data_IF_732646326385
#
_entry.id   IF_732646326385
#
_cell.length_a   1.000
_cell.length_b   1.000
_cell.length_c   1.000
_cell.angle_alpha   90.00
_cell.angle_beta   90.00
_cell.angle_gamma   90.00
#
_symmetry.space_group_name_H-M   'P 1'
#
loop_
_entity.id
_entity.type
_entity.pdbx_description
1 polymer ?
#
# COMPACT_ATOMS: atom_id res chain seq x y z
N UNK A 1 -47.12 79.24 -46.10
CA UNK A 1 -45.81 80.22 -46.43
C UNK A 1 -45.09 80.48 -45.26
N UNK A 2 -44.15 80.37 -45.70
CA UNK A 2 -43.07 81.11 -45.04
C UNK A 2 -42.34 81.26 -43.39
N UNK A 3 -41.48 80.57 -43.00
CA UNK A 3 -40.20 80.88 -43.52
C UNK A 3 -39.65 81.55 -41.92
N UNK A 4 -38.34 81.04 -41.18
CA UNK A 4 -37.65 82.13 -40.34
C UNK A 4 -37.51 82.29 -39.07
N UNK A 5 -37.13 82.30 -38.03
CA UNK A 5 -35.75 82.24 -37.54
C UNK A 5 -35.13 82.18 -36.46
N UNK A 6 -34.43 81.15 -35.91
CA UNK A 6 -32.99 81.66 -34.67
C UNK A 6 -33.58 83.21 -33.70
N UNK A 7 -33.46 83.04 -32.50
CA UNK A 7 -32.69 83.32 -31.52
C UNK A 7 -32.17 82.95 -30.61
N UNK A 8 -31.27 82.56 -30.10
CA UNK A 8 -30.44 82.25 -29.14
C UNK A 8 -30.31 83.23 -27.98
N UNK A 9 -30.61 82.83 -27.05
CA UNK A 9 -29.24 83.03 -25.93
C UNK A 9 -29.90 82.97 -24.08
N UNK A 10 -29.08 82.28 -23.50
CA UNK A 10 -28.79 82.76 -22.13
C UNK A 10 -29.40 81.61 -21.24
N UNK A 11 -28.73 80.64 -20.62
CA UNK A 11 -28.31 80.12 -19.45
C UNK A 11 -28.77 79.91 -18.57
N UNK A 12 -28.32 78.49 -17.75
CA UNK A 12 -27.99 78.06 -16.86
C UNK A 12 -29.33 77.67 -16.29
N UNK A 13 -29.30 76.67 -15.44
CA UNK A 13 -28.64 75.61 -14.39
C UNK A 13 -28.84 74.15 -14.17
N UNK A 14 -27.78 73.62 -13.62
CA UNK A 14 -27.25 72.61 -12.48
C UNK A 14 -27.64 71.16 -13.91
N UNK A 15 -26.34 70.42 -13.56
CA UNK A 15 -25.82 69.61 -13.85
C UNK A 15 -25.00 68.76 -12.71
N UNK A 16 -26.49 68.59 -11.65
CA UNK A 16 -26.13 67.44 -10.23
C UNK A 16 -25.72 66.14 -11.02
N UNK A 17 -24.64 65.89 -10.62
CA UNK A 17 -23.80 64.75 -10.46
C UNK A 17 -24.55 63.18 -10.54
N UNK A 18 -24.53 62.94 -11.85
CA UNK A 18 -24.10 61.18 -12.29
C UNK A 18 -23.10 60.73 -11.51
N UNK A 19 -23.86 59.76 -10.12
CA UNK A 19 -23.01 59.03 -9.84
C UNK A 19 -22.57 57.83 -10.46
N UNK A 20 -21.09 57.62 -11.04
CA UNK A 20 -20.89 56.07 -11.43
C UNK A 20 -20.84 55.49 -10.38
N UNK A 21 -21.96 54.25 -10.10
CA UNK A 21 -21.71 53.46 -9.22
C UNK A 21 -20.68 52.20 -9.29
N UNK A 22 -19.62 51.88 -9.28
CA UNK A 22 -18.42 50.41 -9.23
C UNK A 22 -19.16 49.98 -9.35
N UNK A 23 -20.05 48.75 -10.21
CA UNK A 23 -20.23 47.15 -10.41
C UNK A 23 -19.20 46.55 -10.08
N UNK A 24 -19.05 46.33 -8.78
CA UNK A 24 -18.04 45.44 -8.44
C UNK A 24 -18.19 43.84 -9.28
N UNK A 25 -17.64 43.33 -9.65
CA UNK A 25 -17.14 42.49 -10.63
C UNK A 25 -17.07 41.40 -9.31
N UNK A 26 -18.62 40.56 -9.12
CA UNK A 26 -17.99 39.48 -8.09
C UNK A 26 -17.82 38.49 -8.59
N UNK A 27 -16.45 38.10 -8.73
CA UNK A 27 -16.15 36.61 -8.88
C UNK A 27 -16.56 35.70 -8.04
N UNK A 28 -17.74 34.59 -8.64
CA UNK A 28 -17.54 33.47 -7.68
C UNK A 28 -16.03 32.63 -7.07
N UNK A 29 -15.93 32.69 -5.99
CA UNK A 29 -14.49 32.17 -5.22
C UNK A 29 -15.08 30.10 -5.54
N UNK A 30 -14.80 29.66 -6.63
CA UNK A 30 -14.65 28.41 -7.03
C UNK A 30 -13.89 27.84 -5.97
N UNK A 31 -14.32 27.34 -5.27
CA UNK A 31 -13.16 26.35 -4.15
C UNK A 31 -12.88 24.93 -4.84
N UNK A 32 -11.72 25.10 -5.54
CA UNK A 32 -10.89 23.85 -5.85
C UNK A 32 -10.44 23.37 -4.44
N UNK A 33 -11.61 22.07 -4.01
CA UNK A 33 -11.10 21.03 -3.78
C UNK A 33 -10.15 20.01 -4.01
N UNK A 34 -8.65 20.43 -3.50
CA UNK A 34 -7.34 19.66 -4.40
C UNK A 34 -7.83 17.96 -3.72
N UNK A 35 -8.39 17.43 -5.03
CA UNK A 35 -8.30 15.98 -4.94
C UNK A 35 -7.12 15.85 -4.75
N UNK A 36 -6.71 15.08 -3.61
CA UNK A 36 -5.48 14.28 -3.30
C UNK A 36 -5.21 13.67 -4.45
N UNK A 37 -3.82 13.35 -4.76
CA UNK A 37 -3.48 12.75 -6.11
C UNK A 37 -3.65 11.67 -6.08
N UNK A 38 -4.34 10.81 -7.06
CA UNK A 38 -4.91 9.22 -6.83
C UNK A 38 -4.18 8.35 -6.76
N UNK A 39 -3.95 8.15 -5.36
CA UNK A 39 -3.00 6.99 -4.74
C UNK A 39 -3.18 5.97 -5.61
N UNK A 40 -2.56 5.62 -6.43
CA UNK A 40 -2.82 4.33 -7.74
C UNK A 40 -2.44 3.37 -6.81
N UNK A 41 -4.18 2.59 -6.87
CA UNK A 41 -3.97 1.40 -5.91
C UNK A 41 -3.37 0.20 -6.21
N UNK A 42 -2.43 -0.37 -5.49
CA UNK A 42 -1.83 -1.92 -5.70
C UNK A 42 -2.89 -2.66 -5.57
N UNK A 43 -2.57 -3.75 -6.70
CA UNK A 43 -3.60 -5.10 -6.27
C UNK A 43 -3.25 -5.59 -4.34
N UNK A 44 -2.61 -5.59 -4.01
CA UNK A 44 -1.70 -6.18 -2.63
C UNK A 44 -2.92 -5.13 -1.78
N UNK A 45 -2.93 -3.68 -1.87
CA UNK A 45 -3.94 -2.68 -1.04
C UNK A 45 -5.10 -3.36 -0.02
N UNK A 46 -5.73 -4.45 -0.87
CA UNK A 46 -7.01 -5.32 -0.29
C UNK A 46 -6.69 -6.72 0.48
N UNK A 47 -5.49 -6.09 0.90
CA UNK A 47 -5.21 -6.95 2.15
C UNK A 47 -4.26 -6.43 3.16
N UNK A 48 -4.59 -6.10 4.45
CA UNK A 48 -4.06 -5.42 5.45
C UNK A 48 -2.92 -5.92 6.22
N UNK A 49 -1.72 -5.80 5.86
CA UNK A 49 -0.34 -6.33 6.43
C UNK A 49 -0.66 -6.09 8.33
N UNK A 50 -1.12 -4.64 8.39
CA UNK A 50 -1.23 -4.48 9.82
C UNK A 50 -2.14 -5.18 10.65
N UNK A 51 -3.66 -5.42 9.77
CA UNK A 51 -4.72 -6.46 10.37
C UNK A 51 -4.21 -7.93 10.26
N UNK A 52 -3.14 -8.18 9.32
CA UNK A 52 -2.79 -9.64 9.66
C UNK A 52 -1.72 -10.08 10.81
N UNK A 53 -0.74 -8.83 11.09
CA UNK A 53 0.20 -9.08 11.97
C UNK A 53 -1.03 -9.12 13.48
N UNK A 54 -2.02 -8.21 13.56
CA UNK A 54 -2.59 -8.04 15.04
C UNK A 54 -3.92 -9.26 15.01
N UNK A 55 -4.22 -10.23 13.98
CA UNK A 55 -4.99 -11.60 13.89
C UNK A 55 -3.33 -12.52 14.41
N UNK A 56 -2.16 -12.63 13.87
CA UNK A 56 -1.12 -13.16 14.11
C UNK A 56 -0.74 -12.86 15.49
N UNK A 57 -0.82 -11.88 16.32
CA UNK A 57 -0.51 -11.50 17.81
C UNK A 57 -1.76 -11.94 18.24
N UNK A 58 -2.60 -12.65 18.39
CA UNK A 58 -3.78 -12.89 19.08
C UNK A 58 -4.31 -14.34 18.82
N UNK A 59 -3.67 -15.08 17.82
CA UNK A 59 -4.43 -16.56 17.86
C UNK A 59 -3.23 -17.44 18.19
N UNK A 60 -3.74 -18.24 18.44
CA UNK A 60 -3.00 -19.70 19.45
C UNK A 60 -2.40 -20.61 18.69
N UNK A 61 -2.53 -20.87 17.54
CA UNK A 61 -2.38 -21.85 16.65
C UNK A 61 -2.38 -21.38 15.13
N UNK A 62 -1.28 -21.23 13.84
CA UNK A 62 -1.30 -21.16 12.25
C UNK A 62 -2.52 -21.74 12.39
N UNK A 63 -3.50 -22.93 12.86
CA UNK A 63 -4.72 -23.12 11.82
C UNK A 63 -5.70 -21.96 12.15
N UNK A 64 -5.58 -21.58 13.24
CA UNK A 64 -6.54 -20.79 14.02
C UNK A 64 -6.51 -19.16 13.12
N UNK A 65 -4.71 -19.06 12.81
CA UNK A 65 -4.54 -17.53 12.12
C UNK A 65 -5.04 -17.71 10.63
N UNK A 66 -4.69 -18.75 10.31
CA UNK A 66 -4.85 -18.73 8.58
C UNK A 66 -6.99 -18.46 8.46
N UNK A 67 -7.49 -18.93 9.51
CA UNK A 67 -9.02 -18.82 9.48
C UNK A 67 -9.20 -17.94 10.03
N UNK A 68 -8.75 -17.04 10.46
CA UNK A 68 -9.43 -15.19 10.96
C UNK A 68 -8.29 -14.92 9.83
N UNK A 69 -8.10 -15.05 8.92
CA UNK A 69 -7.23 -14.16 8.16
C UNK A 69 -8.48 -14.37 6.89
N UNK A 70 -9.28 -15.34 6.62
CA UNK A 70 -10.42 -15.50 5.65
C UNK A 70 -11.96 -15.55 6.54
N UNK A 71 -11.91 -14.52 7.48
CA UNK A 71 -13.10 -13.91 7.52
C UNK A 71 -13.73 -12.86 7.77
N UNK A 72 -14.55 -12.79 7.16
CA UNK A 72 -15.32 -11.20 6.91
C UNK A 72 -15.17 -10.19 7.26
N UNK A 73 -16.03 -10.71 8.75
CA UNK A 73 -15.97 -9.11 9.56
C UNK A 73 -14.94 -8.70 9.97
N UNK A 74 -13.74 -8.61 10.09
CA UNK A 74 -12.58 -8.39 10.37
C UNK A 74 -11.65 -7.30 9.42
N UNK A 75 -11.96 -7.26 8.16
CA UNK A 75 -11.41 -6.12 7.41
C UNK A 75 -10.01 -6.36 7.00
N UNK A 76 -9.80 -7.63 7.47
CA UNK A 76 -8.43 -8.02 6.66
C UNK A 76 -7.90 -8.36 4.96
N UNK A 77 -8.80 -9.24 4.97
CA UNK A 77 -8.84 -9.73 3.77
C UNK A 77 -10.19 -9.47 2.44
N UNK A 78 -9.52 -8.56 1.13
CA UNK A 78 -10.42 -8.32 0.51
C UNK A 78 -10.13 -8.86 -1.06
N UNK A 79 -9.18 -9.19 -0.89
CA UNK A 79 -8.61 -10.01 -2.28
C UNK A 79 -9.54 -10.16 -3.16
N UNK A 80 -9.61 -9.99 -4.43
CA UNK A 80 -9.79 -10.53 -5.83
C UNK A 80 -9.05 -10.55 -6.43
N UNK A 81 -7.54 -11.65 -6.80
CA UNK A 81 -6.73 -11.09 -7.62
C UNK A 81 -7.16 -11.74 -8.76
N UNK A 82 -7.94 -12.99 -8.33
CA UNK A 82 -8.31 -14.08 -10.18
C UNK A 82 -9.38 -13.23 -10.88
N UNK A 83 -10.06 -12.32 -9.83
CA UNK A 83 -10.94 -11.55 -10.91
C UNK A 83 -13.01 -12.01 -10.66
N UNK A 84 -13.04 -13.28 -10.03
CA UNK A 84 -13.98 -13.62 -9.90
C UNK A 84 -15.30 -12.98 -9.74
N UNK A 85 -15.09 -11.62 -9.13
CA UNK A 85 -16.32 -11.63 -7.90
C UNK A 85 -16.46 -11.77 -6.08
N UNK A 86 -15.46 -12.79 -6.38
CA UNK A 86 -15.50 -13.09 -5.04
C UNK A 86 -13.65 -13.01 -4.01
N UNK A 87 -13.99 -13.17 -2.61
CA UNK A 87 -12.73 -12.91 -2.03
C UNK A 87 -12.03 -14.31 -2.21
N UNK A 88 -10.60 -14.23 -2.72
CA UNK A 88 -9.70 -15.24 -2.55
C UNK A 88 -9.13 -15.70 -1.01
N UNK A 89 -8.76 -16.97 -0.93
CA UNK A 89 -9.02 -18.36 0.04
C UNK A 89 -6.91 -17.60 0.73
N UNK A 90 -6.71 -17.00 1.71
CA UNK A 90 -5.73 -17.54 1.79
C UNK A 90 -4.69 -18.12 2.64
N UNK A 91 -4.15 -19.30 2.07
CA UNK A 91 -3.32 -20.20 2.59
C UNK A 91 -2.02 -19.94 3.36
N UNK A 92 -2.16 -20.70 4.31
CA UNK A 92 -0.48 -20.27 5.20
C UNK A 92 0.41 -21.27 5.23
N UNK A 93 1.49 -21.41 4.72
CA UNK A 93 2.05 -21.88 5.03
C UNK A 93 3.53 -21.84 5.82
N UNK A 94 3.86 -22.73 6.56
CA UNK A 94 5.20 -22.57 7.31
C UNK A 94 6.33 -23.03 6.81
N UNK A 95 7.79 -22.55 6.75
CA UNK A 95 9.35 -22.46 6.87
C UNK A 95 9.73 -22.72 7.62
N UNK A 96 10.46 -23.91 8.41
CA UNK A 96 11.22 -23.35 9.45
C UNK A 96 12.67 -23.76 9.16
N UNK A 97 13.42 -23.09 9.78
CA UNK A 97 14.98 -23.41 9.70
C UNK A 97 15.91 -22.86 11.16
N UNK A 98 15.96 -23.58 11.83
CA UNK A 98 17.10 -23.15 13.25
C UNK A 98 16.02 -22.64 14.00
N UNK A 99 16.32 -21.02 14.02
CA UNK A 99 15.55 -20.25 15.54
C UNK A 99 14.28 -18.93 14.36
N UNK A 100 14.53 -19.62 13.21
CA UNK A 100 13.40 -18.89 11.95
C UNK A 100 11.89 -19.25 11.52
N UNK A 101 11.15 -19.01 11.87
CA UNK A 101 9.87 -19.30 10.74
C UNK A 101 9.35 -18.10 9.82
N UNK A 102 8.95 -18.73 8.80
CA UNK A 102 8.58 -17.83 7.86
C UNK A 102 7.40 -18.15 7.40
N UNK A 103 6.13 -17.84 7.79
CA UNK A 103 4.23 -17.88 7.24
C UNK A 103 4.31 -17.13 6.11
N UNK A 104 4.48 -18.60 5.05
CA UNK A 104 3.68 -17.54 3.49
C UNK A 104 2.75 -17.46 3.56
N UNK A 105 1.89 -16.27 3.42
CA UNK A 105 0.40 -15.93 2.93
C UNK A 105 0.44 -15.82 1.36
N UNK A 106 -0.75 -17.03 0.78
CA UNK A 106 -0.24 -17.11 -0.30
C UNK A 106 -1.92 -17.54 -1.19
N UNK A 107 -2.14 -17.28 -1.70
CA UNK A 107 -3.85 -17.56 -2.89
C UNK A 107 -3.81 -18.57 -4.07
N UNK A 108 -4.61 -19.09 -4.17
CA UNK A 108 -5.03 -19.78 -5.44
C UNK A 108 -5.41 -18.95 -6.25
N UNK A 109 -4.55 -18.21 -7.23
CA UNK A 109 -5.20 -17.61 -8.30
C UNK A 109 -5.71 -18.30 -9.65
N UNK A 110 -5.55 -19.47 -9.80
CA UNK A 110 -6.01 -20.44 -11.16
C UNK A 110 -6.24 -21.89 -10.37
N UNK A 111 -5.98 -23.06 -11.14
CA UNK A 111 -6.15 -24.70 -10.59
C UNK A 111 -4.20 -24.79 -10.51
N UNK A 112 -3.78 -24.25 -11.58
CA UNK A 112 -1.81 -24.12 -11.22
C UNK A 112 -1.05 -23.45 -11.15
N UNK A 113 -1.58 -21.90 -10.87
CA UNK A 113 -0.85 -21.17 -10.23
C UNK A 113 -1.45 -20.38 -8.42
N UNK A 114 -0.25 -20.41 -8.01
CA UNK A 114 -0.50 -19.44 -6.71
C UNK A 114 0.32 -17.85 -6.96
N UNK A 115 0.00 -17.03 -6.12
CA UNK A 115 0.12 -15.66 -5.97
C UNK A 115 0.84 -15.56 -4.57
N UNK A 116 1.59 -15.66 -3.91
CA UNK A 116 2.34 -15.04 -2.43
C UNK A 116 1.76 -13.60 -2.39
N UNK A 117 1.20 -13.27 -0.93
CA UNK A 117 1.03 -12.03 -0.61
C UNK A 117 1.75 -11.21 0.28
N UNK A 118 1.82 -11.98 1.21
CA UNK A 118 2.70 -11.36 2.23
C UNK A 118 3.79 -12.85 3.08
N UNK A 119 4.97 -12.21 3.65
CA UNK A 119 5.22 -13.49 4.43
C UNK A 119 5.41 -13.09 6.20
N UNK A 120 5.06 -13.36 6.92
CA UNK A 120 5.38 -13.00 8.17
C UNK A 120 6.44 -13.70 8.76
N UNK A 121 7.82 -13.27 9.17
CA UNK A 121 9.36 -13.55 9.89
C UNK A 121 8.85 -13.30 10.92
N UNK A 122 9.74 -14.61 11.59
CA UNK A 122 9.74 -14.57 13.16
C UNK A 122 10.95 -15.32 13.26
N UNK A 123 11.71 -14.58 13.94
CA UNK A 123 13.23 -15.06 14.05
C UNK A 123 13.46 -14.95 16.06
N UNK A 124 13.68 -15.87 16.21
CA UNK A 124 14.35 -15.94 17.96
C UNK A 124 15.61 -15.24 18.44
N UNK A 125 16.07 -14.62 18.94
CA UNK A 125 17.19 -13.82 19.16
C UNK A 125 17.62 -14.55 20.46
N UNK A 126 16.79 -14.66 21.55
CA UNK A 126 17.10 -15.44 22.46
C UNK A 126 16.15 -16.51 23.49
N UNK A 127 16.79 -16.42 24.72
CA UNK A 127 15.17 -17.31 25.49
C UNK A 127 14.56 -15.76 25.99
N UNK A 128 13.33 -16.56 25.89
CA UNK A 128 12.10 -15.36 25.79
C UNK A 128 12.25 -14.28 24.73
N UNK A 129 13.24 -14.17 23.47
CA UNK A 129 13.03 -13.23 22.52
C UNK A 129 12.72 -13.55 21.42
N UNK A 130 11.73 -12.53 20.76
CA UNK A 130 11.80 -12.69 19.63
C UNK A 130 11.35 -11.59 18.76
N UNK A 131 11.51 -11.33 17.38
CA UNK A 131 11.36 -10.39 16.59
C UNK A 131 10.04 -11.24 15.25
N UNK A 132 9.38 -9.71 15.10
CA UNK A 132 8.54 -10.23 13.76
C UNK A 132 7.98 -9.12 13.01
N UNK A 133 8.52 -9.68 11.38
CA UNK A 133 8.01 -8.46 10.75
C UNK A 133 7.63 -9.02 9.69
N UNK A 134 6.00 -8.66 9.28
CA UNK A 134 5.25 -8.85 8.24
C UNK A 134 5.87 -7.80 6.86
N UNK A 135 6.06 -8.94 5.89
CA UNK A 135 6.57 -8.34 4.25
C UNK A 135 5.55 -8.57 3.58
N UNK A 136 5.45 -7.22 2.50
CA UNK A 136 4.87 -7.46 1.87
C UNK A 136 5.64 -7.85 0.53
N UNK A 137 4.45 -9.22 -0.62
CA UNK A 137 5.24 -9.32 -2.23
C UNK A 137 5.62 -8.24 -2.96
N UNK A 138 6.49 -7.95 -3.61
CA UNK A 138 6.64 -6.50 -4.39
C UNK A 138 6.20 -7.42 -5.34
N UNK A 139 5.68 -8.04 -5.81
CA UNK A 139 4.33 -8.31 -7.50
C UNK A 139 2.98 -7.67 -6.59
N UNK A 140 2.83 -7.48 -5.50
CA UNK A 140 1.66 -7.17 -5.32
C UNK A 140 1.71 -5.60 -4.46
N UNK A 141 2.72 -5.23 -3.87
CA UNK A 141 3.30 -3.86 -2.82
C UNK A 141 4.47 -3.63 -3.66
N UNK A 142 4.35 -2.07 -3.38
CA UNK A 142 6.12 -1.27 -2.98
C UNK A 142 6.73 -1.92 -2.77
N UNK A 143 7.81 -2.20 -2.91
CA UNK A 143 9.09 -3.36 -2.79
C UNK A 143 9.38 -2.31 -1.39
N UNK A 144 9.72 -3.15 -0.62
CA UNK A 144 10.15 -3.20 0.90
C UNK A 144 8.95 -2.41 1.67
N UNK A 145 7.65 -2.74 1.87
CA UNK A 145 6.81 -2.94 2.50
C UNK A 145 6.89 -3.94 3.68
N UNK A 146 7.22 -3.26 4.55
CA UNK A 146 7.76 -3.70 5.61
C UNK A 146 6.96 -3.64 6.90
N UNK A 147 6.10 -3.67 7.80
CA UNK A 147 5.14 -3.99 8.94
C UNK A 147 5.93 -4.28 9.97
N UNK A 148 5.76 -3.37 11.19
CA UNK A 148 6.35 -4.24 12.80
C UNK A 148 5.23 -4.15 13.97
N UNK A 149 4.96 -4.17 14.68
CA UNK A 149 4.40 -4.04 15.92
C UNK A 149 4.62 -2.74 16.78
N UNK A 150 4.32 -2.14 16.59
CA UNK A 150 4.42 -0.63 18.02
C UNK A 150 4.66 -1.02 19.44
N UNK A 151 5.65 -0.73 19.49
CA UNK A 151 5.78 -0.45 21.30
C UNK A 151 4.87 0.09 22.28
N UNK A 152 4.25 0.74 21.50
CA UNK A 152 3.60 2.00 21.80
C UNK A 152 2.14 1.31 22.32
N UNK A 153 1.42 1.29 23.06
CA UNK A 153 -0.10 0.72 23.51
C UNK A 153 -0.93 2.40 23.35
N UNK A 154 -1.44 2.36 21.85
CA UNK A 154 -2.14 3.91 22.06
C UNK A 154 -2.15 4.48 20.10
N UNK A 155 -2.85 4.62 19.64
CA UNK A 155 -2.81 5.33 18.33
C UNK A 155 -1.48 6.50 18.23
N UNK A 156 -0.74 6.16 16.99
CA UNK A 156 0.23 6.68 16.85
C UNK A 156 -0.38 8.36 16.45
N UNK A 157 -0.19 9.33 17.24
CA UNK A 157 -0.54 10.62 17.01
C UNK A 157 0.54 11.42 16.37
N UNK A 158 0.18 11.36 15.13
CA UNK A 158 1.26 12.18 14.29
C UNK A 158 1.11 13.72 14.85
N UNK A 159 2.37 14.16 15.93
CA UNK A 159 2.49 15.17 16.32
C UNK A 159 2.53 16.32 14.97
N UNK A 160 1.74 17.34 15.42
CA UNK A 160 1.75 18.75 14.52
C UNK A 160 3.40 19.50 14.80
N UNK A 161 4.26 18.87 14.97
CA UNK A 161 6.09 19.45 15.27
C UNK A 161 6.84 18.39 14.69
N UNK A 162 7.34 18.97 13.59
CA UNK A 162 8.14 18.64 12.34
C UNK A 162 8.73 16.88 12.69
N UNK A 163 8.35 16.86 11.15
CA UNK A 163 9.11 15.34 10.38
C UNK A 163 10.34 14.82 10.89
N UNK A 164 10.98 15.52 12.01
CA UNK A 164 12.15 15.12 12.42
C UNK A 164 12.14 14.11 13.66
N UNK A 165 11.17 14.34 14.41
CA UNK A 165 10.95 13.70 15.80
C UNK A 165 10.52 11.78 15.89
N UNK A 166 9.01 11.83 14.76
CA UNK A 166 9.13 10.70 14.70
C UNK A 166 9.80 9.36 13.76
N UNK A 167 10.81 10.18 13.20
CA UNK A 167 11.36 9.39 12.14
C UNK A 167 12.52 8.56 13.17
N UNK A 168 13.38 9.61 13.67
CA UNK A 168 14.03 9.02 14.76
C UNK A 168 14.09 7.93 15.82
N UNK A 169 12.97 8.49 16.15
CA UNK A 169 12.23 7.46 17.51
C UNK A 169 12.05 5.82 16.89
N UNK A 170 11.45 5.72 15.64
CA UNK A 170 11.16 4.90 14.68
C UNK A 170 12.87 3.97 14.31
N UNK A 171 13.46 4.87 14.02
CA UNK A 171 14.87 4.71 13.04
C UNK A 171 15.58 3.73 14.59
N UNK A 172 15.66 4.20 15.51
CA UNK A 172 16.62 4.11 16.52
C UNK A 172 15.57 2.82 17.75
N UNK A 173 14.54 2.26 17.26
CA UNK A 173 13.77 1.46 17.77
C UNK A 173 14.67 0.04 18.03
N UNK A 174 15.05 -0.64 19.07
CA UNK A 174 15.16 -2.16 19.39
C UNK A 174 14.14 -2.75 18.73
N UNK A 175 14.04 -3.97 18.64
CA UNK A 175 12.77 -4.63 18.15
C UNK A 175 11.45 -5.06 19.36
N UNK A 176 10.67 -5.13 19.04
CA UNK A 176 9.51 -5.30 19.97
C UNK A 176 9.68 -6.48 20.41
N UNK A 177 9.56 -6.78 21.69
CA UNK A 177 9.54 -8.59 21.76
C UNK A 177 8.54 -8.98 21.96
N UNK A 178 8.18 -9.93 20.88
CA UNK A 178 7.06 -11.02 20.31
C UNK A 178 6.99 -12.24 21.09
N UNK A 179 7.74 -12.53 22.11
CA UNK A 179 7.84 -13.35 22.63
C UNK A 179 6.80 -14.08 23.50
N UNK A 180 6.28 -13.22 23.95
CA UNK A 180 4.52 -13.90 25.01
C UNK A 180 3.33 -13.61 24.06
N UNK A 181 3.73 -13.76 22.43
CA UNK A 181 2.40 -13.71 21.91
C UNK A 181 1.98 -15.44 21.78
N UNK A 182 0.52 -15.52 22.12
CA UNK A 182 0.60 -17.07 21.68
C UNK A 182 0.79 -17.94 20.81
N UNK A 183 1.04 -17.56 19.66
CA UNK A 183 1.27 -18.01 18.17
C UNK A 183 2.64 -18.21 17.99
N UNK A 184 3.79 -16.83 18.65
CA UNK A 184 4.94 -17.05 18.94
C UNK A 184 5.16 -18.31 19.35
N UNK A 185 4.85 -18.55 20.96
CA UNK A 185 4.82 -19.42 21.38
C UNK A 185 5.24 -20.76 21.25
N UNK A 186 3.53 -20.87 20.44
CA UNK A 186 2.89 -21.79 19.39
C UNK A 186 4.09 -22.75 18.73
N UNK A 187 4.79 -21.76 17.57
CA UNK A 187 5.80 -21.80 16.57
C UNK A 187 7.12 -22.57 17.05
N UNK A 188 7.34 -22.42 18.38
CA UNK A 188 8.44 -22.62 19.54
C UNK A 188 8.15 -23.55 20.02
N UNK A 189 7.10 -24.26 20.44
CA UNK A 189 6.94 -25.26 20.96
C UNK A 189 7.61 -26.84 20.60
N UNK A 190 8.44 -27.43 21.23
CA UNK A 190 9.06 -28.47 21.07
C UNK A 190 8.04 -29.30 20.27
N UNK A 191 6.80 -29.74 20.32
CA UNK A 191 6.15 -30.59 19.94
C UNK A 191 4.82 -29.80 18.80
N UNK A 192 5.34 -28.46 18.30
CA UNK A 192 4.58 -28.17 16.68
C UNK A 192 5.53 -28.75 15.88
N UNK A 193 4.32 -29.09 14.66
CA UNK A 193 4.78 -29.51 13.60
C UNK A 193 4.24 -28.43 12.57
N UNK A 194 5.38 -28.60 11.47
CA UNK A 194 5.25 -26.96 10.86
C UNK A 194 3.66 -27.29 9.82
N UNK A 195 3.02 -26.21 9.62
CA UNK A 195 1.35 -26.22 9.26
C UNK A 195 1.85 -25.44 7.82
N UNK A 196 1.35 -26.88 7.37
CA UNK A 196 1.15 -27.03 5.90
C UNK A 196 -0.68 -26.95 5.68
N UNK A 197 -0.87 -25.25 5.04
CA UNK A 197 -2.41 -25.16 4.30
C UNK A 197 -2.64 -26.69 3.99
N UNK A 198 -3.92 -27.49 4.77
CA UNK A 198 -4.50 -28.62 3.39
C UNK A 198 -5.61 -28.22 2.27
N UNK A 199 -5.81 -26.42 2.40
CA UNK A 199 -6.74 -25.47 1.63
C UNK A 199 -5.91 -25.48 -0.01
N UNK A 200 -6.55 -25.54 -0.78
CA UNK A 200 -5.89 -25.27 -2.49
C UNK A 200 -7.46 -24.77 -2.84
N UNK A 201 -7.18 -24.38 -4.95
CA UNK A 201 -7.90 -24.24 -5.35
C UNK A 201 -9.52 -25.34 -5.38
N UNK A 202 -9.02 -26.40 -5.25
CA UNK A 202 -10.13 -27.50 -5.05
C UNK A 202 -10.95 -28.15 -3.67
N UNK A 203 -10.01 -27.44 -2.56
CA UNK A 203 -10.38 -27.37 -1.53
C UNK A 203 -10.69 -26.58 -0.37
N UNK A 204 -11.65 -25.98 -0.48
CA UNK A 204 -11.44 -25.17 0.56
C UNK A 204 -12.07 -25.67 2.17
N UNK A 205 -12.17 -24.97 3.11
CA UNK A 205 -12.58 -25.29 4.79
C UNK A 205 -14.15 -25.56 4.72
N UNK A 206 -14.34 -26.36 5.68
CA UNK A 206 -15.63 -26.41 5.43
C UNK A 206 -15.99 -25.32 6.18
N UNK A 207 -16.95 -24.61 5.76
CA UNK A 207 -17.78 -23.51 7.05
C UNK A 207 -17.17 -22.09 5.98
N UNK A 208 -16.34 -22.26 5.32
CA UNK A 208 -15.41 -21.15 4.64
C UNK A 208 -17.05 -20.06 3.50
N UNK A 209 -16.84 -19.07 3.72
CA UNK A 209 -17.82 -18.96 2.98
C UNK A 209 -16.93 -17.42 1.71
N UNK A 210 -17.11 -17.18 1.00
CA UNK A 210 -16.52 -16.49 0.01
C UNK A 210 -17.38 -15.27 0.20
N UNK A 211 -16.79 -14.01 0.19
CA UNK A 211 -17.94 -12.70 0.39
C UNK A 211 -17.25 -12.27 -1.34
N UNK A 212 -17.89 -11.13 -1.14
CA UNK A 212 -18.14 -9.99 -2.17
C UNK A 212 -17.32 -8.97 -1.52
N UNK A 213 -15.92 -8.95 -2.46
CA UNK A 213 -15.02 -7.61 -2.12
C UNK A 213 -15.47 -6.66 -1.41
N UNK A 214 -15.54 -6.02 -1.08
CA UNK A 214 -16.07 -4.28 -0.50
C UNK A 214 -15.34 -3.72 -1.14
N UNK A 215 -15.64 -2.40 -1.42
CA UNK A 215 -15.57 -1.23 -2.35
C UNK A 215 -14.13 -0.57 -1.38
N UNK A 216 -12.79 -0.50 -2.01
CA UNK A 216 -11.60 -0.09 -1.50
C UNK A 216 -11.97 0.64 -0.03
N UNK A 217 -12.44 1.92 -0.63
CA UNK A 217 -12.98 3.03 0.59
C UNK A 217 -13.69 2.56 1.71
N UNK A 218 -14.15 1.75 1.56
CA UNK A 218 -15.19 0.58 3.08
C UNK A 218 -13.73 -0.28 3.42
N UNK A 219 -13.33 -1.08 2.66
CA UNK A 219 -12.26 -1.93 3.15
C UNK A 219 -11.13 -1.19 4.26
N UNK A 220 -10.93 -0.28 3.12
CA UNK A 220 -9.79 0.57 4.41
C UNK A 220 -9.87 1.62 5.25
N UNK A 221 -11.32 2.10 5.34
CA UNK A 221 -11.92 2.36 6.14
C UNK A 221 -12.04 1.56 7.64
N UNK A 222 -12.50 0.50 7.48
CA UNK A 222 -12.83 -0.37 8.37
C UNK A 222 -11.81 -1.13 8.74
N UNK A 223 -10.46 -0.69 8.21
CA UNK A 223 -9.16 -1.48 9.23
C UNK A 223 -8.64 -0.57 9.78
N UNK A 224 -9.26 0.41 9.81
CA UNK A 224 -8.08 1.53 10.77
C UNK A 224 -7.79 1.36 12.23
N UNK A 225 -8.85 0.48 12.58
CA UNK A 225 -8.58 -0.03 13.89
C UNK A 225 -7.32 -0.76 14.54
N UNK A 226 -6.54 -1.45 13.00
CA UNK A 226 -5.14 -1.71 13.04
C UNK A 226 -3.94 -1.37 12.35
N UNK A 227 -4.43 -0.33 12.04
CA UNK A 227 -3.27 0.91 11.51
C UNK A 227 -2.70 1.87 12.37
N UNK A 228 -3.46 1.79 13.88
CA UNK A 228 -3.10 2.66 14.77
C UNK A 228 -2.06 1.68 15.24
N UNK A 229 -1.44 0.98 15.61
CA UNK A 229 -0.62 -0.14 16.64
C UNK A 229 0.08 -0.76 15.80
N UNK A 230 0.67 -0.66 14.71
CA UNK A 230 1.72 -1.10 13.64
C UNK A 230 2.10 -0.01 12.88
N UNK A 231 3.55 -0.39 12.66
CA UNK A 231 3.61 1.11 11.78
C UNK A 231 4.84 0.40 10.49
N UNK A 232 5.32 1.64 9.62
CA UNK A 232 6.16 1.09 8.38
C UNK A 232 7.42 1.23 8.54
N UNK A 233 8.06 -0.38 8.89
CA UNK A 233 9.23 -0.26 9.40
C UNK A 233 10.19 -0.17 8.39
N UNK A 234 11.19 0.94 8.97
CA UNK A 234 12.01 1.38 7.97
C UNK A 234 13.37 0.72 7.22
N UNK A 235 13.76 -0.43 7.90
CA UNK A 235 14.50 -1.30 7.37
C UNK A 235 14.01 -2.86 8.12
N UNK A 236 14.71 -4.17 6.98
CA UNK A 236 14.33 -5.38 7.95
C UNK A 236 15.24 -5.68 8.48
N UNK A 237 14.81 -6.87 10.01
CA UNK A 237 15.27 -6.90 10.78
C UNK A 237 15.56 -8.72 11.15
N UNK A 238 14.93 -9.17 10.29
CA UNK A 238 14.55 -10.68 9.75
C UNK A 238 15.03 -11.04 8.81
N UNK A 239 16.40 -10.73 8.90
CA UNK A 239 17.27 -11.00 7.93
C UNK A 239 17.44 -12.46 7.51
N UNK A 240 17.66 -13.78 8.29
CA UNK A 240 17.43 -15.09 8.19
C UNK A 240 16.45 -15.66 7.56
N UNK A 241 15.19 -15.42 8.43
CA UNK A 241 13.90 -15.51 7.75
C UNK A 241 13.72 -14.91 6.53
N UNK A 242 14.06 -14.00 5.81
CA UNK A 242 14.21 -13.44 4.60
C UNK A 242 14.98 -14.17 3.28
N UNK A 243 15.79 -14.55 4.10
CA UNK A 243 16.41 -15.41 3.10
C UNK A 243 16.40 -16.76 2.77
N UNK A 244 15.64 -17.31 3.80
CA UNK A 244 15.01 -18.90 3.80
C UNK A 244 13.92 -18.84 2.89
N UNK A 245 13.15 -17.56 3.29
CA UNK A 245 11.96 -17.57 2.48
C UNK A 245 12.86 -17.28 0.61
N UNK A 246 13.36 -16.49 0.40
CA UNK A 246 14.29 -16.49 -0.67
C UNK A 246 14.12 -17.20 -1.70
N UNK A 247 15.04 -18.24 -0.77
CA UNK A 247 16.24 -19.65 -1.30
C UNK A 247 14.31 -20.26 -1.43
N UNK A 248 13.58 -20.70 -0.82
CA UNK A 248 12.10 -21.45 -1.05
C UNK A 248 11.52 -20.93 -2.16
N UNK A 249 11.33 -19.69 -2.34
CA UNK A 249 10.00 -19.43 -3.43
C UNK A 249 10.37 -19.55 -5.05
N UNK A 250 11.45 -19.93 -5.28
CA UNK A 250 11.97 -20.55 -6.52
C UNK A 250 11.79 -21.88 -6.69
N UNK A 251 11.73 -22.47 -5.86
CA UNK A 251 11.75 -24.23 -5.47
C UNK A 251 10.37 -24.70 -4.99
N UNK A 252 9.60 -23.90 -4.67
CA UNK A 252 8.23 -24.45 -4.05
C UNK A 252 7.32 -24.40 -5.42
N UNK A 253 7.45 -23.37 -6.19
CA UNK A 253 6.84 -23.68 -7.74
C UNK A 253 6.06 -22.57 -7.46
N UNK A 254 5.82 -22.29 -6.53
CA UNK A 254 4.48 -21.14 -5.87
C UNK A 254 5.16 -19.45 -7.33
N UNK A 255 5.91 -19.52 -8.23
CA UNK A 255 6.36 -18.05 -8.63
C UNK A 255 6.71 -18.25 -10.00
N UNK A 256 6.34 -19.48 -10.65
CA UNK A 256 6.86 -19.05 -12.18
C UNK A 256 5.75 -19.02 -13.28
N UNK A 257 4.69 -19.09 -13.08
CA UNK A 257 3.45 -18.85 -14.12
C UNK A 257 2.56 -18.18 -14.26
N UNK A 258 2.36 -16.89 -13.30
CA UNK A 258 1.76 -15.65 -13.47
C UNK A 258 2.23 -14.40 -12.78
N UNK A 259 3.25 -14.43 -13.76
CA UNK A 259 3.65 -12.68 -13.19
C UNK A 259 1.96 -12.20 -13.46
N UNK A 260 1.49 -11.59 -12.61
CA UNK A 260 0.58 -9.87 -13.01
C UNK A 260 1.64 -9.12 -13.58
N UNK A 261 1.79 -8.31 -15.08
CA UNK A 261 2.21 -8.02 -15.58
C UNK A 261 1.94 -6.60 -15.24
N UNK A 262 2.12 -6.33 -13.87
CA UNK A 262 2.07 -5.15 -13.39
C UNK A 262 3.69 -3.97 -13.47
N UNK A 263 3.24 -2.77 -14.98
CA UNK A 263 3.96 -1.85 -15.29
C UNK A 263 4.62 -1.00 -14.50
N UNK A 264 3.69 -1.10 -12.94
CA UNK A 264 4.04 0.12 -12.28
C UNK A 264 5.34 -0.14 -11.56
N UNK A 265 5.81 -0.96 -11.07
CA UNK A 265 6.99 -1.00 -9.96
C UNK A 265 8.54 -1.18 -10.88
N UNK A 266 8.53 -1.27 -12.14
CA UNK A 266 9.91 -1.01 -12.96
C UNK A 266 10.95 -0.70 -12.45
N UNK A 267 11.15 0.53 -11.63
CA UNK A 267 11.60 1.81 -11.68
C UNK A 267 12.52 1.40 -10.58
N UNK A 268 12.13 0.38 -9.52
CA UNK A 268 12.97 0.12 -8.24
C UNK A 268 14.02 -0.83 -8.67
N UNK A 269 14.16 -1.51 -9.04
CA UNK A 269 15.23 -2.77 -9.43
C UNK A 269 16.72 -2.82 -9.89
N UNK A 270 17.33 -1.33 -9.72
CA UNK A 270 18.40 -1.58 -9.52
C UNK A 270 19.32 -0.53 -8.26
N UNK A 271 18.52 -0.46 -7.57
CA UNK A 271 19.17 0.39 -6.23
C UNK A 271 19.26 -0.27 -5.02
N UNK A 272 18.59 -1.40 -4.70
CA UNK A 272 18.41 -2.17 -3.54
C UNK A 272 20.18 -2.73 -2.59
N UNK A 273 20.10 -2.13 -2.14
CA UNK A 273 21.76 -2.17 -1.07
C UNK A 273 22.71 -1.24 -1.34
N UNK A 274 22.74 -0.23 -1.67
CA UNK A 274 23.82 0.92 -1.32
C UNK A 274 22.98 1.97 -0.07
N UNK A 275 23.55 2.65 0.89
CA UNK A 275 22.82 3.49 1.27
C UNK A 275 23.17 4.77 1.23
N UNK A 276 22.14 5.70 0.77
CA UNK A 276 22.90 6.99 0.69
C UNK A 276 21.06 7.83 0.55
N UNK A 277 21.01 8.15 2.01
CA UNK A 277 19.66 9.06 1.50
C UNK A 277 20.34 10.34 0.93
N UNK A 278 19.50 10.86 -0.02
CA UNK A 278 19.28 12.71 -0.15
C UNK A 278 17.99 13.07 -1.53
N UNK A 279 16.91 14.00 -1.68
CA UNK A 279 16.76 14.22 -2.16
C UNK A 279 15.33 14.14 -2.52
N UNK A 280 14.44 14.87 -1.78
CA UNK A 280 12.92 15.12 -2.83
C UNK A 280 13.46 15.71 -4.41
N UNK A 281 12.32 14.81 -5.04
CA UNK A 281 12.27 15.96 -6.57
C UNK A 281 11.21 16.77 -6.81
N UNK A 282 11.91 18.02 -7.06
CA UNK A 282 11.51 19.02 -7.56
C UNK A 282 10.98 18.78 -8.95
N UNK A 283 9.55 18.75 -9.30
CA UNK A 283 9.49 18.66 -10.93
C UNK A 283 9.22 19.61 -11.29
N UNK A 284 10.79 20.24 -12.47
CA UNK A 284 10.58 21.05 -12.89
C UNK A 284 9.63 20.41 -14.02
N UNK A 285 8.17 21.56 -14.32
CA UNK A 285 7.92 21.34 -15.79
C UNK A 285 8.31 21.64 -16.90
N UNK A 286 8.11 20.25 -17.47
CA UNK A 286 8.94 20.31 -19.57
C UNK A 286 7.36 20.39 -19.89
N UNK A 287 7.23 21.35 -20.40
CA UNK A 287 6.45 20.84 -21.98
C UNK A 287 6.14 21.03 -22.74
N UNK A 288 4.87 20.10 -23.31
CA UNK A 288 4.20 19.77 -24.33
C UNK A 288 4.93 21.03 -25.32
N UNK A 289 5.63 20.89 -26.77
CA UNK A 289 5.57 21.31 -27.97
C UNK A 289 5.90 19.77 -28.86
N UNK A 290 4.80 19.94 -29.96
CA UNK A 290 4.79 18.47 -30.89
C UNK A 290 5.74 19.82 -32.29
N UNK A 291 6.09 18.65 -33.01
CA UNK A 291 6.25 19.50 -34.56
C UNK A 291 7.20 18.13 -35.29
N UNK A 292 6.32 17.31 -36.61
CA UNK A 292 7.15 16.92 -37.54
C UNK A 292 7.64 15.96 -38.30
N UNK A 293 6.89 15.40 -38.81
CA UNK A 293 7.88 14.37 -39.51
C UNK A 293 8.16 15.03 -41.40
N UNK A 294 9.50 14.18 -41.13
CA UNK A 294 10.20 14.46 -42.75
C UNK A 294 11.06 13.22 -42.78
N UNK A 295 11.24 12.39 -43.69
CA UNK A 295 11.29 12.31 -44.99
C UNK A 295 12.68 12.24 -45.83
N UNK A 296 12.85 10.98 -45.95
CA UNK A 296 14.79 10.75 -46.77
C UNK A 296 15.50 9.77 -46.59
N UNK A 297 15.18 9.12 -48.06
CA UNK A 297 15.82 8.24 -48.74
C UNK A 297 17.36 8.62 -48.97
N UNK A 298 18.22 7.35 -49.06
CA UNK A 298 19.77 7.33 -49.67
C UNK A 298 20.73 6.15 -49.44
N UNK A 299 20.70 5.78 -49.28
CA UNK A 299 21.92 5.05 -50.77
C UNK A 299 23.04 5.54 -50.61
N UNK A 300 24.16 4.54 -50.55
CA UNK A 300 25.17 4.75 -51.37
C UNK A 300 26.46 4.49 -50.43
N UNK A 301 27.44 3.84 -50.47
CA UNK A 301 28.92 3.86 -51.04
C UNK A 301 30.03 2.82 -50.22
N UNK A 302 30.38 1.67 -50.79
CA UNK A 302 31.56 0.71 -50.56
C UNK A 302 32.70 1.70 -50.24
N UNK A 303 33.87 1.66 -49.62
CA UNK A 303 35.05 1.29 -49.52
C UNK A 303 35.36 0.51 -48.45
#
# INVERSE_FOLDING_TARGET
MKTKAIQTAKYFSAFSSLKIIPIALLFPLVSVVAQGTPQLQTPGQNFSLEGALALFKKAKTVQQFERSLNHEDNNVNNLDLNKDGQTDYIAVNDIKENNAHVLVLSTSISKNNIQDIATINVEKSSNNEANVQIIGDPDLYPANTIIEPSPYDGPMVASTDTQNTYSNQIANQVGYNVWEWPLVQYLYNPYYSIWNSPYSWYNLPFGYNMWRPKMYTQFYSGGNNYRSHYYHAPRLRVTVSQNIYRAHRGSLGYGQNFRIQNNYFNFDRSNSFAGRYIGHPTYRSIGFRGGHSFGGSGHGGRR
#
